data_IF_072159114159
#
_entry.id   IF_072159114159
#
_cell.length_a   1.000
_cell.length_b   1.000
_cell.length_c   1.000
_cell.angle_alpha   90.00
_cell.angle_beta   90.00
_cell.angle_gamma   90.00
#
_symmetry.space_group_name_H-M   'P 1'
#
loop_
_entity.id
_entity.type
_entity.pdbx_description
1 polymer ?
#
# COMPACT_ATOMS: atom_id res chain seq x y z
N UNK A 1 21.44 17.30 25.76
CA UNK A 1 20.08 17.07 24.96
C UNK A 1 20.45 16.38 23.56
N UNK A 2 21.44 16.77 22.94
CA UNK A 2 22.05 16.59 21.45
C UNK A 2 22.75 15.17 21.55
N UNK A 3 23.24 14.94 22.47
CA UNK A 3 24.23 13.41 22.24
C UNK A 3 22.79 12.08 22.90
N UNK A 4 21.40 12.51 23.28
CA UNK A 4 20.84 11.33 23.42
C UNK A 4 19.89 11.50 22.38
N UNK A 5 20.08 12.71 21.25
CA UNK A 5 19.06 12.75 19.93
C UNK A 5 20.40 11.52 18.98
N UNK A 6 21.35 12.20 19.13
CA UNK A 6 22.47 11.77 17.89
C UNK A 6 22.57 9.94 18.71
N UNK A 7 22.42 9.63 19.36
CA UNK A 7 22.39 8.45 20.05
C UNK A 7 21.20 7.49 19.47
N UNK A 8 20.13 8.22 19.86
CA UNK A 8 18.59 7.41 18.93
C UNK A 8 18.66 7.88 17.51
N UNK A 9 19.09 8.69 17.18
CA UNK A 9 19.38 8.30 15.44
C UNK A 9 20.76 7.23 14.92
N UNK A 10 21.64 7.27 15.56
CA UNK A 10 22.71 6.04 15.23
C UNK A 10 21.61 4.97 15.44
N UNK A 11 20.77 4.30 16.67
CA UNK A 11 20.26 3.28 16.14
C UNK A 11 19.05 3.00 15.53
N UNK A 12 18.50 3.89 15.08
CA UNK A 12 18.10 3.87 13.86
C UNK A 12 18.47 3.10 12.55
N UNK A 13 19.86 4.26 12.59
CA UNK A 13 20.72 4.04 11.38
C UNK A 13 21.22 2.38 11.12
N UNK A 14 21.45 2.14 12.42
CA UNK A 14 22.24 0.52 12.34
C UNK A 14 20.81 -0.26 12.19
N UNK A 15 19.68 -0.37 13.02
CA UNK A 15 18.94 -1.21 12.80
C UNK A 15 17.95 -1.26 11.02
N UNK A 16 17.99 0.08 10.43
CA UNK A 16 17.53 0.02 8.96
C UNK A 16 18.41 -0.55 8.23
N UNK A 17 19.71 -0.61 8.50
CA UNK A 17 21.08 -1.41 7.76
C UNK A 17 21.11 -2.93 8.41
N UNK A 18 20.51 -3.16 10.01
CA UNK A 18 20.52 -4.64 9.88
C UNK A 18 19.42 -5.26 8.96
N UNK A 19 18.39 -4.48 9.07
CA UNK A 19 17.09 -5.09 8.29
C UNK A 19 17.67 -6.05 6.98
N UNK A 20 17.77 -4.70 6.12
CA UNK A 20 18.54 -4.31 5.06
C UNK A 20 19.79 -5.70 4.76
N UNK A 21 20.80 -5.71 5.24
CA UNK A 21 21.40 -6.71 5.25
C UNK A 21 20.79 -8.12 5.54
N UNK A 22 20.37 -8.50 6.39
CA UNK A 22 19.68 -9.66 7.12
C UNK A 22 18.61 -10.56 5.68
N UNK A 23 17.90 -8.98 4.72
CA UNK A 23 17.27 -9.57 3.72
C UNK A 23 17.62 -9.54 1.96
N UNK A 24 18.96 -9.30 2.36
CA UNK A 24 20.07 -9.05 1.06
C UNK A 24 19.47 -7.66 0.04
N UNK A 25 18.65 -6.62 0.46
CA UNK A 25 18.11 -5.27 0.01
C UNK A 25 19.62 -4.32 0.12
N UNK A 26 19.56 -3.46 -0.17
CA UNK A 26 20.34 -2.02 -0.22
C UNK A 26 19.25 -1.24 -0.74
N UNK A 27 19.14 -0.49 0.33
CA UNK A 27 18.09 0.73 0.72
C UNK A 27 19.03 2.15 1.18
N UNK A 28 18.85 3.72 0.59
CA UNK A 28 19.15 4.83 1.08
C UNK A 28 18.32 5.38 2.75
N UNK A 29 19.05 4.77 3.71
CA UNK A 29 18.49 5.87 5.03
C UNK A 29 18.61 6.78 4.74
N UNK A 30 19.57 7.87 4.24
CA UNK A 30 19.39 9.07 4.62
C UNK A 30 18.30 9.59 3.77
N UNK A 31 17.64 8.96 2.49
CA UNK A 31 16.29 9.47 1.70
C UNK A 31 15.19 8.71 2.46
N UNK A 32 15.10 8.10 3.51
CA UNK A 32 14.11 7.39 3.84
C UNK A 32 13.90 6.74 5.68
N UNK A 33 14.47 8.14 6.46
CA UNK A 33 14.15 8.24 7.49
C UNK A 33 13.57 7.67 8.29
N UNK A 34 12.47 8.07 7.60
CA UNK A 34 10.71 7.78 8.31
C UNK A 34 10.47 6.66 7.89
N UNK A 35 10.89 5.82 6.78
CA UNK A 35 10.45 4.45 6.50
C UNK A 35 10.71 3.58 7.55
N UNK A 36 11.11 3.75 8.60
CA UNK A 36 12.55 2.37 9.29
C UNK A 36 10.75 1.77 10.30
N UNK A 37 9.75 2.41 10.59
CA UNK A 37 8.79 1.74 11.24
C UNK A 37 8.15 0.52 9.85
N UNK A 38 7.78 0.90 8.84
CA UNK A 38 7.16 0.16 7.86
C UNK A 38 7.89 -0.71 7.45
N UNK A 39 9.59 -0.50 7.20
CA UNK A 39 10.37 -1.51 6.79
C UNK A 39 10.58 -2.53 7.80
N UNK A 40 10.49 -2.48 8.94
CA UNK A 40 10.24 -3.39 9.95
C UNK A 40 9.10 -3.98 10.21
N UNK A 41 7.64 -3.40 10.36
CA UNK A 41 6.06 -4.11 9.39
C UNK A 41 6.66 -5.14 8.76
N UNK A 42 7.03 -4.59 7.75
CA UNK A 42 6.91 -5.78 5.98
C UNK A 42 8.24 -6.49 6.80
N UNK A 43 9.00 -6.44 6.71
CA UNK A 43 10.45 -7.42 6.82
C UNK A 43 10.79 -7.75 8.21
N UNK A 44 10.73 -7.32 9.13
CA UNK A 44 11.02 -7.84 10.70
C UNK A 44 9.11 -8.64 11.39
N UNK A 45 8.34 -7.78 11.53
CA UNK A 45 7.02 -7.93 11.98
C UNK A 45 6.18 -9.38 10.94
N UNK A 46 6.74 -9.23 9.31
CA UNK A 46 5.87 -10.04 8.37
C UNK A 46 4.41 -9.24 8.28
N UNK A 47 4.11 -8.59 8.74
CA UNK A 47 2.65 -8.16 8.76
C UNK A 47 1.74 -8.85 7.84
N UNK A 48 1.99 -8.92 6.84
CA UNK A 48 1.23 -9.53 5.65
C UNK A 48 1.32 -11.16 5.32
N UNK A 49 2.42 -12.02 6.55
CA UNK A 49 2.65 -13.07 5.81
C UNK A 49 1.51 -14.20 6.01
N UNK A 50 0.37 -13.99 6.41
CA UNK A 50 -0.44 -14.80 6.83
C UNK A 50 -1.41 -15.09 5.78
N UNK A 51 -1.64 -14.70 4.83
CA UNK A 51 -2.25 -14.78 3.39
C UNK A 51 -1.23 -14.20 2.18
N UNK A 52 0.07 -14.34 2.37
CA UNK A 52 0.92 -13.88 1.17
C UNK A 52 1.05 -15.21 0.07
N UNK A 53 0.86 -15.04 -1.10
CA UNK A 53 1.51 -16.03 -1.94
C UNK A 53 3.04 -16.84 -1.83
N UNK A 54 3.55 -16.92 -1.14
CA UNK A 54 4.97 -17.43 -1.00
C UNK A 54 5.38 -18.37 -1.91
N UNK A 55 6.24 -17.91 -2.52
CA UNK A 55 7.10 -18.69 -3.66
C UNK A 55 6.13 -19.16 -5.05
N UNK A 56 4.98 -18.81 -5.32
CA UNK A 56 3.92 -18.49 -6.04
C UNK A 56 3.93 -17.67 -7.78
N UNK A 57 3.79 -18.32 -8.74
CA UNK A 57 4.12 -17.12 -9.78
C UNK A 57 2.60 -16.66 -9.13
N UNK A 58 2.42 -15.27 -8.46
CA UNK A 58 1.05 -14.82 -8.59
C UNK A 58 1.22 -13.47 -9.06
N UNK A 59 0.07 -12.80 -9.27
CA UNK A 59 0.20 -11.78 -9.94
C UNK A 59 -0.36 -10.75 -8.27
N UNK A 60 0.31 -9.94 -8.34
CA UNK A 60 0.25 -8.96 -6.52
C UNK A 60 0.73 -7.60 -6.96
N UNK A 61 -0.70 -6.66 -6.61
CA UNK A 61 -0.82 -5.57 -6.75
C UNK A 61 -0.21 -4.55 -5.18
N UNK A 62 0.02 -3.89 -5.39
CA UNK A 62 0.29 -2.76 -4.22
C UNK A 62 -0.01 -1.62 -4.58
N UNK A 63 -1.07 -1.22 -4.22
CA UNK A 63 -1.87 0.47 -3.93
C UNK A 63 -1.82 1.06 -2.81
N UNK A 64 -0.42 2.68 -3.10
CA UNK A 64 0.30 3.05 -2.24
C UNK A 64 1.40 2.44 -1.58
N UNK A 65 1.88 2.27 -2.71
CA UNK A 65 3.18 1.43 -2.76
C UNK A 65 4.69 2.50 -2.03
N UNK A 66 4.09 3.66 -1.88
CA UNK A 66 5.53 4.49 -0.90
C UNK A 66 6.84 4.37 -1.38
N UNK A 67 7.45 4.09 -0.44
CA UNK A 67 9.09 3.59 -0.65
C UNK A 67 9.40 2.41 -1.39
N UNK A 68 8.35 1.36 -1.41
CA UNK A 68 8.40 0.22 -2.39
C UNK A 68 8.66 -0.93 -1.58
N UNK A 69 8.59 -0.89 -0.05
CA UNK A 69 8.94 -2.26 0.97
C UNK A 69 8.53 -3.51 0.58
N UNK A 70 6.94 -3.12 0.70
CA UNK A 70 6.08 -3.84 0.31
C UNK A 70 6.48 -4.59 -0.92
N UNK A 71 6.24 -3.86 -1.48
CA UNK A 71 6.63 -4.40 -3.04
C UNK A 71 8.00 -5.16 -3.52
N UNK A 72 9.23 -4.77 -2.85
CA UNK A 72 10.57 -5.59 -2.41
C UNK A 72 10.31 -6.77 -2.17
N UNK A 73 10.02 -7.23 -0.77
CA UNK A 73 9.47 -7.95 -0.18
C UNK A 73 8.37 -9.01 -1.37
N UNK A 74 7.52 -8.61 -1.67
CA UNK A 74 6.78 -9.40 -2.18
C UNK A 74 7.42 -10.27 -3.75
N UNK A 75 8.51 -9.32 -3.95
CA UNK A 75 9.91 -10.17 -5.39
C UNK A 75 10.15 -10.72 -4.65
N UNK A 76 11.20 -10.59 -3.53
CA UNK A 76 11.79 -11.79 -3.05
C UNK A 76 11.09 -12.86 -2.48
N UNK A 77 9.75 -12.87 -2.38
CA UNK A 77 9.22 -13.85 -1.36
C UNK A 77 8.44 -14.89 -2.25
N UNK A 78 8.03 -14.01 -3.37
CA UNK A 78 7.28 -14.58 -4.63
C UNK A 78 7.77 -15.44 -5.42
N UNK A 79 7.15 -17.03 -6.80
CA UNK A 79 8.21 -17.62 -7.49
C UNK A 79 8.98 -16.09 -8.45
N UNK A 80 9.92 -15.90 -9.14
CA UNK A 80 10.97 -15.13 -9.90
C UNK A 80 9.63 -14.98 -11.25
N UNK A 81 8.46 -15.64 -11.60
CA UNK A 81 7.30 -15.55 -12.60
C UNK A 81 6.65 -14.66 -11.61
N UNK A 82 6.37 -14.49 -10.84
CA UNK A 82 5.44 -13.52 -9.96
C UNK A 82 5.53 -11.96 -10.94
N UNK A 83 4.27 -11.51 -10.85
CA UNK A 83 3.83 -10.09 -11.55
C UNK A 83 3.74 -9.26 -10.14
N UNK A 84 4.80 -8.17 -9.97
CA UNK A 84 4.14 -7.04 -8.55
C UNK A 84 4.00 -5.66 -9.82
N UNK A 85 2.58 -5.06 -9.24
CA UNK A 85 2.40 -4.02 -10.11
C UNK A 85 2.42 -2.98 -8.54
N UNK A 86 3.34 -2.15 -8.92
CA UNK A 86 3.40 -1.01 -7.44
C UNK A 86 2.69 0.29 -8.15
N UNK A 87 1.64 0.67 -7.55
CA UNK A 87 1.02 2.02 -7.77
C UNK A 87 1.33 3.43 -6.87
N UNK A 88 2.02 4.51 -6.98
CA UNK A 88 2.15 5.41 -6.07
C UNK A 88 2.46 6.28 -6.84
N UNK A 89 1.45 7.42 -5.97
CA UNK A 89 0.95 8.84 -6.52
C UNK A 89 1.86 9.84 -6.93
N UNK A 90 2.47 9.85 -5.55
CA UNK A 90 2.96 11.36 -5.20
C UNK A 90 4.69 10.80 -5.52
N UNK A 91 4.77 12.29 -6.54
CA UNK A 91 6.50 12.18 -7.06
C UNK A 91 7.53 11.51 -6.78
N UNK A 92 7.69 12.01 -5.48
CA UNK A 92 8.99 12.10 -4.66
C UNK A 92 8.96 10.62 -4.20
N UNK A 93 7.72 9.98 -3.33
CA UNK A 93 7.84 8.52 -3.24
C UNK A 93 8.16 7.29 -4.57
N UNK A 94 7.71 8.00 -5.28
CA UNK A 94 7.58 7.16 -6.81
C UNK A 94 9.04 7.17 -7.50
N UNK A 95 9.48 8.30 -7.20
CA UNK A 95 11.31 8.21 -7.47
C UNK A 95 12.11 7.48 -6.45
N UNK A 96 11.90 7.35 -5.15
CA UNK A 96 12.25 6.37 -3.98
C UNK A 96 12.07 4.89 -4.81
N UNK A 97 10.87 4.40 -4.57
CA UNK A 97 10.49 3.29 -5.13
C UNK A 97 11.06 2.77 -6.23
N UNK A 98 10.98 3.58 -7.37
CA UNK A 98 12.02 3.38 -8.71
C UNK A 98 13.51 2.92 -8.29
N UNK A 99 14.22 3.79 -7.03
CA UNK A 99 15.66 3.73 -7.20
C UNK A 99 15.60 2.20 -6.04
N UNK A 100 14.77 2.03 -5.35
CA UNK A 100 14.72 0.82 -4.58
C UNK A 100 14.60 -0.18 -5.14
N UNK A 101 13.37 -0.35 -5.96
CA UNK A 101 13.33 -1.72 -6.74
C UNK A 101 15.05 -1.81 -7.83
N UNK A 102 15.78 -1.01 -8.58
CA UNK A 102 16.98 -0.94 -8.87
C UNK A 102 18.16 -1.19 -7.91
N UNK A 103 18.52 -0.57 -7.11
CA UNK A 103 19.45 -1.47 -5.37
C UNK A 103 18.95 -2.60 -5.54
N UNK A 104 17.98 -2.99 -5.18
CA UNK A 104 17.49 -3.94 -4.64
C UNK A 104 17.22 -5.65 -6.08
N UNK A 105 17.70 -4.43 -7.05
CA UNK A 105 17.64 -6.21 -7.78
C UNK A 105 16.81 -6.77 -8.06
N UNK A 106 15.85 -6.44 -7.78
CA UNK A 106 14.00 -7.45 -8.28
C UNK A 106 13.86 -6.85 -9.52
N UNK A 107 13.24 -7.62 -10.55
CA UNK A 107 13.23 -7.59 -11.80
C UNK A 107 12.28 -7.39 -12.39
N UNK A 108 10.62 -8.36 -11.10
CA UNK A 108 9.56 -8.62 -11.29
C UNK A 108 8.81 -7.50 -10.97
N UNK A 109 9.13 -6.46 -10.51
CA UNK A 109 8.18 -5.29 -9.91
C UNK A 109 7.94 -4.26 -11.00
N UNK A 110 6.79 -3.36 -11.30
CA UNK A 110 6.45 -2.62 -12.29
C UNK A 110 5.84 -1.37 -11.69
N UNK A 111 7.04 -0.34 -11.30
CA UNK A 111 6.56 0.80 -10.76
C UNK A 111 5.04 1.49 -11.48
N UNK A 112 4.33 1.90 -11.01
CA UNK A 112 3.49 3.18 -11.94
C UNK A 112 3.08 4.22 -11.44
N UNK A 113 2.96 5.71 -11.90
CA UNK A 113 3.09 6.54 -11.57
C UNK A 113 1.34 7.08 -11.83
N UNK A 114 0.81 6.35 -10.71
CA UNK A 114 -1.08 7.25 -10.98
C UNK A 114 -1.37 7.22 -9.58
N UNK A 115 -2.50 7.18 -9.11
CA UNK A 115 -3.59 7.13 -8.30
C UNK A 115 -4.69 6.03 -8.44
N UNK A 116 -4.69 5.09 -7.73
CA UNK A 116 -5.70 4.41 -8.21
C UNK A 116 -6.73 5.27 -6.94
N UNK A 117 -8.66 4.81 -7.79
CA UNK A 117 -9.45 6.05 -7.13
C UNK A 117 -10.53 5.33 -7.90
N UNK A 118 -11.99 5.38 -6.96
CA UNK A 118 -13.13 4.83 -7.34
C UNK A 118 -13.47 5.87 -8.61
N UNK A 119 -14.33 5.49 -9.44
CA UNK A 119 -14.71 5.54 -11.14
C UNK A 119 -15.47 6.96 -11.07
N UNK A 120 -16.01 7.76 -10.02
CA UNK A 120 -15.98 9.23 -9.71
C UNK A 120 -14.90 9.86 -10.24
N UNK A 121 -13.91 9.72 -9.86
CA UNK A 121 -12.85 10.37 -9.99
C UNK A 121 -11.39 10.14 -11.00
N UNK A 122 -11.62 9.26 -11.97
CA UNK A 122 -10.81 8.76 -12.83
C UNK A 122 -10.18 10.48 -13.65
N UNK A 123 -9.18 10.78 -14.25
CA UNK A 123 -8.45 11.53 -14.77
C UNK A 123 -7.19 12.30 -14.29
N UNK A 124 -6.97 13.08 -13.64
CA UNK A 124 -6.48 14.00 -13.28
C UNK A 124 -6.81 15.01 -11.42
N UNK A 125 -6.00 15.01 -10.67
CA UNK A 125 -6.58 15.16 -8.96
C UNK A 125 -5.65 15.92 -8.70
N UNK A 126 -6.34 16.76 -7.67
CA UNK A 126 -4.95 17.14 -6.56
C UNK A 126 -5.00 15.99 -5.57
N UNK A 127 -3.59 15.56 -5.99
CA UNK A 127 -3.18 14.64 -4.43
C UNK A 127 -2.27 15.76 -2.92
N UNK A 128 -2.94 15.62 -1.78
CA UNK A 128 -2.88 16.54 -1.11
C UNK A 128 -1.31 15.94 -0.55
N UNK A 129 -0.45 16.36 -0.15
CA UNK A 129 0.82 15.77 0.08
C UNK A 129 0.96 16.21 1.73
N UNK A 130 0.94 14.96 2.37
CA UNK A 130 0.89 15.08 3.70
C UNK A 130 2.30 15.89 4.71
N UNK A 131 2.31 16.58 6.12
CA UNK A 131 3.53 16.59 6.84
C UNK A 131 4.72 15.53 7.14
N UNK A 132 3.91 14.29 6.81
CA UNK A 132 4.54 13.15 7.28
C UNK A 132 4.46 12.53 5.71
N UNK A 133 5.14 12.08 5.27
CA UNK A 133 5.41 11.63 3.17
C UNK A 133 4.27 10.72 2.81
N UNK A 134 3.06 10.59 3.56
CA UNK A 134 1.97 9.79 3.20
C UNK A 134 1.17 11.00 2.00
N UNK A 135 0.80 10.90 1.41
CA UNK A 135 -0.37 11.34 0.22
C UNK A 135 -1.35 10.66 0.67
N UNK A 136 -2.54 11.88 -0.08
CA UNK A 136 -3.90 11.32 -0.06
C UNK A 136 -4.85 11.90 -1.26
N UNK A 137 -5.41 11.32 -1.55
CA UNK A 137 -6.53 11.99 -2.77
C UNK A 137 -7.85 13.08 -1.79
N UNK A 138 -8.01 12.61 -0.41
CA UNK A 138 -8.81 13.68 0.48
C UNK A 138 -7.84 14.20 1.39
N UNK A 139 -8.13 15.23 1.59
CA UNK A 139 -7.88 16.68 2.17
C UNK A 139 -8.03 16.04 3.98
N UNK A 140 -7.01 15.74 4.53
CA UNK A 140 -7.04 15.93 5.71
C UNK A 140 -6.81 16.80 6.99
N UNK A 141 -7.83 17.68 7.03
CA UNK A 141 -7.37 19.02 8.35
C UNK A 141 -7.59 20.48 7.77
N UNK A 142 -7.44 21.64 8.55
CA UNK A 142 -7.45 22.45 7.77
C UNK A 142 -6.20 23.29 8.16
N UNK A 143 -6.20 24.32 7.26
CA UNK A 143 -4.88 24.83 6.81
C UNK A 143 -3.64 25.22 5.24
N UNK A 144 -3.38 25.57 5.24
CA UNK A 144 -2.62 25.52 3.92
C UNK A 144 -1.72 23.76 3.62
N UNK A 145 -1.87 23.23 2.34
CA UNK A 145 -1.01 22.38 2.13
C UNK A 145 -0.63 22.28 0.97
N UNK A 146 0.51 21.89 0.84
CA UNK A 146 0.84 21.68 -0.64
C UNK A 146 0.03 20.46 -1.39
N UNK A 147 -0.10 20.70 -2.47
CA UNK A 147 -0.60 19.63 -3.91
C UNK A 147 0.12 19.24 -4.40
N UNK A 148 0.05 17.90 -5.70
CA UNK A 148 0.68 17.68 -6.56
C UNK A 148 -0.56 17.28 -7.59
N UNK A 149 -0.28 17.45 -9.15
CA UNK A 149 -1.55 17.07 -9.71
C UNK A 149 -0.80 15.95 -10.28
N UNK A 150 -1.77 14.65 -10.20
CA UNK A 150 -1.68 12.98 -10.24
C UNK A 150 -2.73 12.53 -11.47
N UNK A 151 -1.68 11.67 -12.01
CA UNK A 151 -3.25 11.17 -13.12
C UNK A 151 -3.72 10.53 -11.73
N UNK A 152 -5.20 10.09 -12.09
CA UNK A 152 -6.34 9.06 -11.49
C UNK A 152 -7.00 8.30 -12.47
N UNK A 153 -6.90 6.91 -12.03
CA UNK A 153 -7.09 5.84 -12.50
C UNK A 153 -8.10 4.79 -11.69
N UNK A 154 -8.95 3.85 -12.34
CA UNK A 154 -9.65 2.69 -11.69
C UNK A 154 -8.72 1.35 -11.34
N UNK A 155 -9.05 0.49 -10.44
CA UNK A 155 -8.47 -0.55 -10.25
C UNK A 155 -9.03 -1.42 -11.74
N UNK A 156 -9.60 -1.62 -12.53
CA UNK A 156 -10.04 -2.32 -13.78
C UNK A 156 -9.37 -1.35 -14.75
N UNK A 157 -9.19 -0.40 -15.07
CA UNK A 157 -8.58 0.67 -15.88
C UNK A 157 -6.98 0.08 -15.68
N UNK A 158 -6.18 0.19 -14.87
CA UNK A 158 -5.09 -0.63 -14.60
C UNK A 158 -4.80 -2.04 -15.17
N UNK A 159 -5.87 -2.95 -14.55
CA UNK A 159 -5.94 -4.22 -15.03
C UNK A 159 -5.89 -4.37 -16.36
N UNK A 160 -6.96 -3.50 -17.31
CA UNK A 160 -7.00 -3.35 -18.59
C UNK A 160 -5.80 -2.96 -19.33
N UNK A 161 -4.81 -1.59 -19.29
CA UNK A 161 -3.63 -1.43 -19.35
C UNK A 161 -2.37 -1.87 -19.19
N UNK A 162 -2.44 -2.97 -18.02
CA UNK A 162 -1.86 -4.39 -17.50
C UNK A 162 -1.53 -5.51 -18.48
N UNK A 163 -2.60 -5.90 -19.09
CA UNK A 163 -3.84 -7.01 -19.48
C UNK A 163 -3.24 -7.96 -18.56
N UNK A 164 -3.83 -7.60 -17.36
CA UNK A 164 -3.94 -8.66 -15.76
C UNK A 164 -5.26 -9.23 -16.47
N UNK A 165 -5.38 -10.36 -15.88
CA UNK A 165 -6.96 -11.30 -16.12
C UNK A 165 -7.44 -10.89 -14.32
N UNK A 166 -6.38 -11.47 -13.41
CA UNK A 166 -6.74 -11.98 -11.99
C UNK A 166 -5.78 -11.38 -10.99
N UNK A 167 -5.99 -11.13 -9.84
CA UNK A 167 -4.96 -10.39 -8.93
C UNK A 167 -5.14 -11.66 -7.44
N UNK A 168 -3.91 -12.32 -7.55
CA UNK A 168 -3.85 -13.30 -6.42
C UNK A 168 -4.28 -12.88 -4.81
N UNK A 169 -3.15 -11.35 -5.09
CA UNK A 169 -2.50 -10.07 -3.92
C UNK A 169 -3.02 -9.11 -3.92
N UNK A 170 -3.62 -8.37 -3.44
CA UNK A 170 -4.06 -6.98 -3.59
C UNK A 170 -3.85 -6.40 -2.14
N UNK A 171 -3.12 -5.68 -2.19
CA UNK A 171 -2.25 -4.77 -1.15
C UNK A 171 -2.92 -3.52 -1.05
N UNK A 172 -3.77 -3.13 -0.20
CA UNK A 172 -4.48 -1.74 -0.87
C UNK A 172 -3.84 -0.60 0.64
N UNK A 173 -3.35 0.80 0.43
CA UNK A 173 -3.36 1.58 1.75
C UNK A 173 -3.07 2.75 1.09
N UNK A 174 -4.10 3.53 0.91
CA UNK A 174 -4.18 4.59 0.11
C UNK A 174 -4.92 5.61 0.95
N UNK A 175 -4.79 5.87 2.16
CA UNK A 175 -4.98 6.78 2.75
C UNK A 175 -6.79 7.42 2.54
N UNK A 176 -7.77 6.79 2.35
CA UNK A 176 -8.79 7.36 2.59
C UNK A 176 -9.78 6.63 1.02
N UNK A 177 -8.80 6.12 -0.17
CA UNK A 177 -9.32 6.10 -1.57
C UNK A 177 -10.29 4.30 -1.20
N UNK A 178 -9.94 3.66 -0.33
CA UNK A 178 -10.35 2.33 -0.18
C UNK A 178 -11.91 2.01 -0.53
N UNK A 179 -12.64 2.90 -0.01
CA UNK A 179 -13.86 3.18 -0.03
C UNK A 179 -14.62 3.30 -1.24
N UNK A 180 -14.23 4.58 -1.98
CA UNK A 180 -14.67 4.56 -3.09
C UNK A 180 -14.24 3.41 -4.61
N UNK A 181 -12.95 2.79 -4.37
CA UNK A 181 -12.41 1.70 -5.01
C UNK A 181 -13.09 0.82 -4.99
N UNK A 182 -13.47 0.11 -3.09
CA UNK A 182 -14.30 -1.16 -3.71
C UNK A 182 -15.60 -1.03 -3.03
N UNK A 183 -15.96 -0.31 -3.00
CA UNK A 183 -17.84 -0.19 -2.59
C UNK A 183 -18.12 0.37 -4.33
N UNK A 184 -17.50 1.19 -4.80
CA UNK A 184 -18.35 0.95 -6.28
C UNK A 184 -17.68 0.74 -7.10
N UNK A 185 -16.27 -0.10 -7.15
CA UNK A 185 -16.08 -1.40 -8.18
C UNK A 185 -16.82 -1.95 -8.62
N UNK A 186 -17.75 -2.87 -6.97
CA UNK A 186 -18.51 -3.49 -7.33
C UNK A 186 -18.30 -5.20 -7.78
N UNK A 187 -19.05 -5.85 -8.17
CA UNK A 187 -18.90 -7.25 -8.27
C UNK A 187 -17.76 -7.81 -9.44
N UNK A 188 -17.49 -7.05 -10.36
CA UNK A 188 -16.71 -7.56 -11.61
C UNK A 188 -15.27 -7.41 -11.69
N UNK A 189 -15.08 -6.39 -10.41
CA UNK A 189 -13.65 -5.59 -10.24
C UNK A 189 -13.32 -7.00 -8.86
N UNK A 190 -14.18 -7.33 -7.90
CA UNK A 190 -14.35 -7.82 -6.42
C UNK A 190 -14.35 -9.30 -7.20
N UNK A 191 -14.55 -10.23 -7.92
CA UNK A 191 -14.04 -11.06 -9.02
C UNK A 191 -12.86 -11.88 -9.41
N UNK A 192 -12.61 -10.75 -9.70
CA UNK A 192 -11.20 -10.84 -9.95
C UNK A 192 -10.26 -10.82 -8.97
N UNK A 193 -10.17 -10.81 -7.63
CA UNK A 193 -9.51 -10.68 -6.85
C UNK A 193 -9.25 -11.64 -5.79
N UNK A 194 -8.52 -12.42 -5.56
CA UNK A 194 -8.39 -13.78 -4.25
C UNK A 194 -8.31 -13.23 -2.94
N UNK A 195 -7.56 -12.48 -2.69
CA UNK A 195 -6.87 -11.68 -1.75
C UNK A 195 -6.52 -10.72 -1.88
N UNK A 196 -7.47 -10.17 -0.33
CA UNK A 196 -7.19 -8.38 -0.22
C UNK A 196 -6.68 -8.19 1.20
N UNK A 197 -5.72 -6.98 1.13
CA UNK A 197 -5.12 -7.30 2.61
C UNK A 197 -5.31 -5.28 2.91
N UNK A 198 -6.18 -5.24 3.35
CA UNK A 198 -6.58 -3.77 3.21
C UNK A 198 -6.27 -2.61 4.60
N UNK A 199 -5.24 -1.57 4.63
CA UNK A 199 -5.43 -0.82 5.52
C UNK A 199 -6.39 0.27 5.00
N UNK A 200 -7.63 1.03 6.08
CA UNK A 200 -8.34 1.49 5.87
C UNK A 200 -8.36 2.26 6.70
N UNK A 201 -9.06 3.93 6.21
CA UNK A 201 -9.13 5.36 6.82
C UNK A 201 -10.23 5.48 6.56
N UNK A 202 -11.34 5.72 7.34
CA UNK A 202 -12.64 6.28 7.70
C UNK A 202 -12.01 7.99 7.72
N UNK A 203 -11.42 8.60 7.91
CA UNK A 203 -11.20 10.01 7.55
C UNK A 203 -12.06 10.87 8.57
N UNK A 204 -13.02 10.32 9.33
CA UNK A 204 -14.41 10.63 10.48
C UNK A 204 -15.47 10.92 9.10
N UNK A 205 -15.43 10.42 8.00
CA UNK A 205 -16.22 10.11 7.73
C UNK A 205 -17.87 9.57 7.73
N UNK A 206 -19.39 9.97 8.30
CA UNK A 206 -19.76 9.12 8.91
C UNK A 206 -20.19 7.37 8.05
N UNK A 207 -19.90 7.75 6.54
CA UNK A 207 -19.98 6.58 5.30
C UNK A 207 -19.49 5.82 5.29
N UNK A 208 -18.06 6.11 6.50
CA UNK A 208 -16.75 4.89 5.93
C UNK A 208 -16.94 4.35 7.47
N UNK A 209 -16.51 3.15 7.03
CA UNK A 209 -16.12 2.51 8.72
C UNK A 209 -15.91 1.11 7.53
N UNK A 210 -15.00 0.56 8.76
CA UNK A 210 -14.17 -0.78 8.30
C UNK A 210 -15.47 -1.85 8.33
N UNK A 211 -16.74 -2.11 9.30
CA UNK A 211 -17.08 -2.65 9.03
C UNK A 211 -18.18 -2.68 7.56
N UNK A 212 -18.29 -1.77 7.36
CA UNK A 212 -19.32 -1.50 5.57
C UNK A 212 -17.97 -2.42 4.52
N UNK A 213 -17.01 -1.82 4.64
CA UNK A 213 -16.27 -2.65 3.84
C UNK A 213 -16.14 -4.32 3.90
N UNK A 214 -16.00 -4.69 5.01
CA UNK A 214 -16.12 -6.00 5.53
C UNK A 214 -17.24 -6.60 5.68
N UNK A 215 -18.79 -6.25 5.24
CA UNK A 215 -19.67 -6.39 4.86
C UNK A 215 -19.82 -6.23 3.54
N UNK A 216 -19.25 -5.58 3.01
CA UNK A 216 -19.84 -5.40 1.08
C UNK A 216 -18.68 -6.45 0.26
N UNK A 217 -17.75 -7.01 1.04
CA UNK A 217 -16.60 -7.60 0.92
C UNK A 217 -17.18 -9.07 0.69
N UNK A 218 -17.93 -9.14 2.60
CA UNK A 218 -18.77 -10.80 2.05
C UNK A 218 -20.03 -10.93 1.46
N UNK A 219 -20.68 -9.76 0.87
CA UNK A 219 -21.49 -10.01 -0.20
C UNK A 219 -21.14 -10.33 -1.37
N UNK A 220 -19.56 -10.16 -1.72
CA UNK A 220 -18.98 -10.68 -2.80
C UNK A 220 -17.77 -11.80 -2.69
N UNK A 221 -18.24 -12.50 -1.76
CA UNK A 221 -18.12 -14.10 -1.27
C UNK A 221 -16.54 -14.10 -0.81
N UNK A 222 -15.96 -12.74 -0.27
CA UNK A 222 -15.00 -12.97 0.94
C UNK A 222 -15.15 -13.57 2.16
N UNK A 223 -14.01 -14.28 2.95
CA UNK A 223 -14.04 -14.38 4.16
C UNK A 223 -13.20 -13.16 4.39
N UNK A 224 -13.95 -12.94 5.63
CA UNK A 224 -13.08 -11.92 6.40
C UNK A 224 -11.63 -12.48 7.56
N UNK A 225 -10.99 -13.12 7.28
CA UNK A 225 -9.65 -13.71 7.82
C UNK A 225 -9.26 -12.69 9.00
N UNK A 226 -9.09 -11.49 8.91
CA UNK A 226 -8.65 -10.62 9.97
C UNK A 226 -9.47 -9.37 10.06
N UNK A 227 -9.59 -9.10 10.76
CA UNK A 227 -10.44 -7.69 11.45
C UNK A 227 -9.89 -6.84 12.53
N UNK A 228 -9.07 -5.74 12.52
CA UNK A 228 -8.93 -4.83 13.88
C UNK A 228 -9.07 -3.29 13.38
N UNK A 229 -9.44 -2.56 14.29
CA UNK A 229 -9.28 -1.51 14.02
C UNK A 229 -9.38 -0.68 15.22
N UNK A 230 -8.15 0.57 15.55
CA UNK A 230 -8.31 1.32 16.74
C UNK A 230 -8.61 2.97 15.89
N UNK A 231 -8.87 3.80 16.77
CA UNK A 231 -8.85 5.13 16.53
C UNK A 231 -7.30 5.91 16.76
N UNK A 232 -7.00 6.77 15.42
CA UNK A 232 -5.69 7.30 15.51
C UNK A 232 -5.50 8.50 16.63
N UNK A 233 -4.49 9.65 16.79
CA UNK A 233 -4.24 10.45 17.48
C UNK A 233 -5.27 11.06 16.95
N UNK A 234 -5.67 11.36 15.77
CA UNK A 234 -6.84 12.34 15.09
C UNK A 234 -8.43 12.21 15.33
N UNK A 235 -8.14 11.33 16.33
CA UNK A 235 -9.61 10.59 16.39
C UNK A 235 -10.67 9.81 15.17
N UNK A 236 -9.81 9.47 13.94
CA UNK A 236 -10.32 8.62 13.12
C UNK A 236 -9.80 7.09 13.30
N UNK A 237 -11.07 6.91 12.67
CA UNK A 237 -10.60 5.09 12.67
C UNK A 237 -9.78 4.73 11.44
N UNK A 238 -8.67 3.88 11.88
CA UNK A 238 -7.51 3.36 10.84
C UNK A 238 -7.36 2.17 11.40
N UNK A 239 -7.63 0.97 10.25
CA UNK A 239 -7.45 -0.38 10.53
C UNK A 239 -7.14 -1.32 9.77
N UNK A 240 -7.00 -2.55 9.84
CA UNK A 240 -6.17 -3.63 8.74
C UNK A 240 -7.53 -4.55 8.82
N UNK A 241 -8.13 -4.97 7.54
CA UNK A 241 -8.72 -6.30 7.33
C UNK A 241 -7.79 -7.05 6.09
N UNK A 242 -7.87 -8.22 6.51
CA UNK A 242 -7.75 -9.57 5.25
C UNK A 242 -8.95 -9.90 5.08
N UNK A 243 -9.08 -9.98 3.78
CA UNK A 243 -10.62 -10.81 3.22
C UNK A 243 -9.79 -11.66 1.75
N UNK A 244 -10.16 -12.72 1.89
CA UNK A 244 -9.81 -13.68 0.91
C UNK A 244 -10.50 -14.56 0.24
N UNK A 245 -11.02 -14.97 -0.61
CA UNK A 245 -11.80 -15.80 -1.33
C UNK A 245 -11.18 -17.66 -0.91
N UNK A 246 -12.39 -18.33 -0.80
CA UNK A 246 -12.00 -19.94 -0.66
C UNK A 246 -11.31 -20.26 -2.00
N UNK A 247 -10.39 -20.90 -2.27
CA UNK A 247 -10.02 -21.95 -3.36
C UNK A 247 -10.73 -22.65 -3.66
N UNK A 248 -11.39 -22.68 -4.45
CA UNK A 248 -12.59 -23.87 -5.15
C UNK A 248 -11.72 -24.87 -5.86
#
# INVERSE_FOLDING_TARGET
MLKNILGRLGGYRSEFRRICNANGISLDYALQRDGLLILQEVFSTRRYSNYFPFYEAATIIDVGAHYGYFSIFAALNSDPEATIISVEPAQHNFDILRRNIRDSQVENVYPIRAAIAGPGLQGEAELYLGRSENASLFRDGEGPVETEKVRTITLDTLLQEQDIEEIDFLKMDCEGAEYGILLEGGAPLLDRIHTISLEFHDLKRPEFTGLELAKHLREHGFEIAYFNHNPTIREQNCGHLIATKAFL
#
